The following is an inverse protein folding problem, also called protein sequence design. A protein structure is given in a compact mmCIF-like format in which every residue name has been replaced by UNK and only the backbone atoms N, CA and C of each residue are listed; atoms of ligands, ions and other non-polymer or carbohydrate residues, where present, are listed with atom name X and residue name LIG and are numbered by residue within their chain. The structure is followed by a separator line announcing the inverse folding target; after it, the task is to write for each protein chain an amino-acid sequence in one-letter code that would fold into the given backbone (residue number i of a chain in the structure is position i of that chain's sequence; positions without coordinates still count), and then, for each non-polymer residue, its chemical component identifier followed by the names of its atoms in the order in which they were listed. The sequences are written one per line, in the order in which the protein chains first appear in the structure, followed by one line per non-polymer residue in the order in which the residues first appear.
data_IF_603809322487
#
_entry.id   IF_603809322487
#
_cell.length_a   1.000
_cell.length_b   1.000
_cell.length_c   1.000
_cell.angle_alpha   90.00
_cell.angle_beta   90.00
_cell.angle_gamma   90.00
#
_symmetry.space_group_name_H-M   'P 1'
#
loop_
_entity.id
_entity.type
_entity.pdbx_description
1 polymer ?
#
# COMPACT_ATOMS: atom_id res chain seq x y z
N UNK A 1 0.03 35.39 -14.98
CA UNK A 1 0.84 34.58 -15.84
C UNK A 1 1.92 33.90 -15.23
N UNK A 2 1.40 32.28 -14.90
CA UNK A 2 2.65 31.34 -14.54
C UNK A 2 3.15 30.62 -15.52
N UNK A 3 4.83 31.08 -15.26
CA UNK A 3 5.68 30.49 -15.89
C UNK A 3 5.75 28.67 -15.08
N UNK A 4 6.09 28.17 -16.29
CA UNK A 4 6.19 26.48 -15.64
C UNK A 4 7.30 25.90 -16.33
N UNK A 5 8.46 25.66 -15.84
CA UNK A 5 9.77 24.93 -16.59
C UNK A 5 8.87 23.88 -16.52
N UNK A 6 9.28 22.60 -17.53
CA UNK A 6 9.48 21.56 -17.65
C UNK A 6 11.11 20.82 -17.47
N UNK A 7 11.07 19.99 -16.94
CA UNK A 7 12.45 19.22 -16.45
C UNK A 7 12.60 18.40 -17.93
N UNK A 8 13.38 18.82 -18.94
CA UNK A 8 13.62 17.38 -19.82
C UNK A 8 14.16 16.14 -19.68
N UNK A 9 13.68 15.86 -20.05
CA UNK A 9 14.12 13.66 -19.59
C UNK A 9 15.47 13.49 -20.20
N UNK A 10 16.46 13.52 -19.06
CA UNK A 10 18.09 13.12 -19.04
C UNK A 10 17.66 11.51 -19.93
N UNK A 11 18.13 11.26 -20.60
CA UNK A 11 18.99 9.84 -20.77
C UNK A 11 19.46 9.28 -19.97
N UNK A 12 18.54 8.74 -18.54
CA UNK A 12 18.94 7.40 -17.95
C UNK A 12 18.63 6.48 -18.34
N UNK A 13 19.70 5.75 -18.21
CA UNK A 13 20.22 4.05 -18.39
C UNK A 13 19.02 3.81 -18.33
N UNK A 14 18.68 2.88 -19.10
CA UNK A 14 16.95 2.51 -18.49
C UNK A 14 16.81 1.26 -17.21
N UNK A 15 17.90 1.50 -15.79
CA UNK A 15 17.62 0.52 -14.67
C UNK A 15 16.47 0.99 -13.81
N UNK A 16 15.39 1.82 -14.01
CA UNK A 16 14.39 2.30 -13.54
C UNK A 16 12.93 1.58 -14.49
N UNK A 17 13.46 1.26 -15.63
CA UNK A 17 12.21 -0.03 -16.40
C UNK A 17 12.48 -1.41 -15.43
N UNK A 18 13.87 -1.57 -15.77
CA UNK A 18 14.42 -3.10 -15.08
C UNK A 18 13.83 -3.26 -13.76
N UNK A 19 13.77 -2.69 -12.67
CA UNK A 19 12.86 -2.48 -11.20
C UNK A 19 11.85 -2.34 -11.78
N UNK A 20 11.25 -1.53 -12.21
CA UNK A 20 9.66 -1.70 -12.57
C UNK A 20 9.22 -3.64 -12.36
N UNK A 21 9.91 -3.68 -14.18
CA UNK A 21 10.01 -5.30 -14.56
C UNK A 21 10.11 -6.58 -13.71
N UNK A 22 10.99 -6.03 -12.91
CA UNK A 22 11.52 -6.92 -12.20
C UNK A 22 10.20 -7.06 -10.43
N UNK A 23 9.90 -5.82 -10.16
CA UNK A 23 8.92 -6.36 -9.42
C UNK A 23 7.40 -6.69 -9.95
N UNK A 24 7.00 -5.96 -11.01
CA UNK A 24 5.87 -6.61 -11.72
C UNK A 24 6.13 -8.38 -11.10
N UNK A 25 7.19 -9.17 -11.53
CA UNK A 25 7.45 -10.21 -11.68
C UNK A 25 7.04 -10.80 -10.11
N UNK A 26 7.69 -9.94 -9.50
CA UNK A 26 7.25 -10.78 -7.89
C UNK A 26 5.91 -10.13 -7.30
N UNK A 27 5.19 -9.46 -7.95
CA UNK A 27 3.25 -8.58 -7.68
C UNK A 27 2.73 -10.25 -8.66
N UNK A 28 2.98 -10.65 -9.72
CA UNK A 28 2.89 -11.74 -10.80
C UNK A 28 2.68 -12.89 -9.38
N UNK A 29 3.80 -13.07 -9.12
CA UNK A 29 3.91 -14.45 -7.56
C UNK A 29 3.13 -14.07 -6.82
N UNK A 30 3.41 -12.99 -6.07
CA UNK A 30 2.00 -12.83 -5.19
C UNK A 30 0.66 -12.92 -5.40
N UNK A 31 0.18 -12.30 -6.38
CA UNK A 31 -0.84 -12.58 -6.78
C UNK A 31 -1.35 -14.18 -6.79
N UNK A 32 -0.56 -15.10 -7.20
CA UNK A 32 -0.37 -16.56 -7.40
C UNK A 32 -0.33 -16.68 -6.09
N UNK A 33 0.07 -16.56 -5.11
CA UNK A 33 -0.19 -16.76 -3.71
C UNK A 33 -1.15 -16.25 -3.12
N UNK A 34 -1.76 -15.28 -3.42
CA UNK A 34 -2.94 -14.98 -2.67
C UNK A 34 -4.47 -15.86 -3.45
N UNK A 35 -4.32 -15.88 -4.95
CA UNK A 35 -5.07 -16.99 -5.17
C UNK A 35 -4.81 -18.54 -4.87
N UNK A 36 -3.85 -18.56 -4.92
CA UNK A 36 -3.96 -20.44 -4.40
C UNK A 36 -4.44 -20.64 -2.30
N UNK A 37 -4.15 -19.31 -1.77
CA UNK A 37 -4.73 -19.67 -0.17
C UNK A 37 -5.98 -18.74 -0.59
N UNK A 38 -6.82 -18.53 -1.13
CA UNK A 38 -8.14 -17.70 -1.56
C UNK A 38 -8.15 -16.38 -0.35
N UNK A 39 -6.63 -15.34 -0.33
CA UNK A 39 -6.63 -14.45 0.43
C UNK A 39 -7.22 -13.54 -0.34
N UNK A 40 -8.13 -12.90 0.22
CA UNK A 40 -7.95 -10.83 -0.21
C UNK A 40 -7.36 -10.32 -0.21
N UNK A 41 -6.48 -9.35 -0.99
CA UNK A 41 -5.60 -8.90 0.03
C UNK A 41 -5.60 -6.90 -1.08
N UNK A 42 -5.48 -6.19 -0.18
CA UNK A 42 -5.80 -4.82 -0.64
C UNK A 42 -4.42 -3.80 0.01
N UNK A 43 -3.99 -3.14 -0.98
CA UNK A 43 -2.99 -2.15 -0.88
C UNK A 43 -3.45 -0.68 -0.47
N UNK A 44 -3.42 -0.54 0.66
CA UNK A 44 -4.05 0.67 1.61
C UNK A 44 -2.75 2.29 1.06
N UNK A 45 -3.05 2.85 0.11
CA UNK A 45 -2.36 3.90 0.23
C UNK A 45 -2.96 5.54 0.14
N UNK A 46 -1.97 6.60 0.19
CA UNK A 46 -2.18 7.79 0.71
C UNK A 46 -1.41 8.22 1.50
N UNK A 47 -1.02 9.90 1.31
CA UNK A 47 -0.35 10.70 2.09
C UNK A 47 -0.34 10.41 3.72
N UNK A 48 1.09 10.78 4.32
CA UNK A 48 1.25 10.61 5.50
C UNK A 48 0.02 11.96 6.49
N UNK A 49 -1.16 11.26 7.67
CA UNK A 49 -1.61 11.81 8.27
C UNK A 49 -3.42 11.49 7.34
N UNK A 50 -3.39 11.13 6.40
CA UNK A 50 -4.62 11.15 5.45
C UNK A 50 -5.51 9.71 6.33
N UNK A 51 -5.06 9.36 7.40
CA UNK A 51 -6.49 8.17 8.41
C UNK A 51 -6.07 6.68 7.54
N UNK A 52 -4.99 6.07 6.82
CA UNK A 52 -4.68 4.77 6.64
C UNK A 52 -5.08 4.02 7.78
N UNK A 53 -4.10 4.12 9.07
CA UNK A 53 -3.93 3.45 9.83
C UNK A 53 -5.47 3.25 10.75
N UNK A 54 -6.04 4.90 10.67
CA UNK A 54 -7.43 4.52 11.14
C UNK A 54 -9.06 3.48 10.54
N UNK A 55 -8.15 3.82 9.20
CA UNK A 55 -9.14 3.33 8.09
C UNK A 55 -8.99 2.24 8.66
N UNK A 56 -7.97 1.31 8.80
CA UNK A 56 -7.62 0.16 8.93
C UNK A 56 -7.78 -1.12 10.08
N UNK A 57 -7.56 0.34 11.18
CA UNK A 57 -8.24 -0.36 12.82
C UNK A 57 -9.90 -0.24 12.61
N UNK A 58 -10.27 0.29 11.52
CA UNK A 58 -12.17 0.28 11.81
C UNK A 58 -12.35 -1.04 10.71
N UNK A 59 -11.91 -1.24 9.99
CA UNK A 59 -12.08 -1.96 8.94
C UNK A 59 -12.14 -3.44 9.85
N UNK A 60 -10.62 -3.97 10.68
CA UNK A 60 -10.57 -5.07 10.94
C UNK A 60 -11.62 -4.60 12.63
N UNK A 61 -11.69 -4.18 13.10
CA UNK A 61 -13.16 -4.08 14.09
C UNK A 61 -13.97 -4.47 13.40
N UNK A 62 -14.79 -4.15 12.34
CA UNK A 62 -16.17 -4.66 11.80
C UNK A 62 -16.28 -5.74 11.29
N UNK A 63 -14.82 -6.16 10.42
CA UNK A 63 -15.18 -7.22 9.76
C UNK A 63 -14.49 -8.37 10.23
N UNK A 64 -13.64 -8.56 11.73
CA UNK A 64 -12.92 -9.44 12.60
C UNK A 64 -13.78 -10.71 12.92
N UNK A 65 -15.08 -10.66 13.04
CA UNK A 65 -15.59 -11.54 13.38
C UNK A 65 -16.51 -12.27 11.89
N UNK A 66 -16.21 -11.70 10.81
CA UNK A 66 -16.46 -12.12 9.65
C UNK A 66 -15.48 -13.17 8.59
N UNK A 67 -14.06 -12.15 9.45
CA UNK A 67 -13.05 -12.65 8.13
C UNK A 67 -12.09 -12.65 9.20
N UNK A 68 -10.87 -13.77 8.74
CA UNK A 68 -9.71 -14.17 9.51
C UNK A 68 -8.83 -12.80 9.26
N UNK A 69 -8.52 -11.67 9.66
CA UNK A 69 -7.53 -10.56 9.42
C UNK A 69 -5.94 -10.83 9.72
N UNK A 70 -5.20 -10.77 8.41
CA UNK A 70 -3.81 -9.83 8.93
C UNK A 70 -3.45 -8.52 8.29
N UNK A 71 -2.68 -8.25 9.15
CA UNK A 71 -2.14 -6.46 8.27
C UNK A 71 -0.53 -7.12 8.08
N UNK A 72 -0.34 -6.31 6.87
CA UNK A 72 1.06 -5.60 6.46
C UNK A 72 1.22 -4.42 6.86
N UNK A 73 2.17 -3.73 7.99
CA UNK A 73 2.04 -2.38 7.54
C UNK A 73 3.22 -1.86 7.24
N UNK A 74 3.32 -0.99 6.36
CA UNK A 74 4.76 -0.41 6.18
C UNK A 74 4.79 1.01 6.36
N UNK A 75 6.28 0.97 7.16
CA UNK A 75 6.66 2.47 7.62
C UNK A 75 8.14 2.54 7.58
N UNK A 76 8.60 3.42 7.25
CA UNK A 76 10.29 3.75 7.52
C UNK A 76 10.67 3.28 8.43
N UNK A 77 10.63 3.58 9.75
CA UNK A 77 11.28 3.11 11.09
C UNK A 77 10.40 2.63 11.96
N UNK A 78 9.39 2.63 12.78
CA UNK A 78 8.89 2.82 13.71
C UNK A 78 7.52 1.76 13.17
N UNK A 79 7.24 1.17 14.85
CA UNK A 79 6.00 0.56 14.74
C UNK A 79 4.28 1.16 15.56
N UNK A 80 4.58 2.30 15.46
CA UNK A 80 3.40 3.09 15.78
C UNK A 80 2.32 2.27 15.54
N UNK A 81 2.01 2.26 13.79
CA UNK A 81 0.48 1.93 13.35
C UNK A 81 0.37 0.52 13.04
N UNK A 82 1.34 -0.77 13.70
CA UNK A 82 1.05 -1.90 13.70
C UNK A 82 0.95 -2.26 15.36
N UNK A 83 1.34 -1.15 15.99
CA UNK A 83 0.96 -1.36 17.28
C UNK A 83 -0.39 -1.10 17.85
N UNK A 84 -0.97 0.19 16.95
CA UNK A 84 -2.30 0.31 17.48
C UNK A 84 -3.35 -0.99 16.53
N UNK A 85 -2.74 -1.20 15.14
CA UNK A 85 -3.74 -2.20 14.82
C UNK A 85 -3.28 -3.64 15.56
N UNK A 86 -2.28 -3.69 16.06
CA UNK A 86 -2.46 -5.02 17.02
C UNK A 86 -2.73 -5.11 18.25
N UNK A 87 -3.49 -4.04 18.67
CA UNK A 87 -4.52 -4.02 19.74
C UNK A 87 -6.09 -4.42 19.58
N UNK A 88 -6.36 -4.69 18.21
CA UNK A 88 -7.43 -5.46 18.09
C UNK A 88 -7.48 -6.39 18.07
N UNK A 89 -6.26 -7.34 18.22
CA UNK A 89 -6.39 -8.82 18.28
C UNK A 89 -5.97 -9.71 16.79
N UNK A 90 -5.35 -8.79 15.74
CA UNK A 90 -4.91 -9.54 14.93
C UNK A 90 -3.61 -9.47 14.52
N UNK A 91 -3.10 -10.56 13.52
CA UNK A 91 -1.83 -10.64 13.30
C UNK A 91 -1.59 -9.72 11.98
N UNK A 92 -0.14 -8.69 12.94
CA UNK A 92 0.08 -7.63 12.53
C UNK A 92 1.61 -7.89 11.89
N UNK A 93 2.51 -7.43 10.70
CA UNK A 93 4.14 -7.93 10.17
C UNK A 93 4.19 -6.58 9.30
N UNK A 94 5.23 -6.18 10.63
CA UNK A 94 6.10 -4.28 10.47
C UNK A 94 6.74 -5.01 9.02
N UNK A 95 6.81 -4.26 8.13
CA UNK A 95 7.86 -4.15 7.19
C UNK A 95 8.81 -2.78 7.32
N UNK A 96 9.50 -2.49 7.87
CA UNK A 96 10.59 -1.33 8.44
C UNK A 96 11.33 -0.79 7.08
N UNK A 97 10.71 0.23 5.85
CA UNK A 97 11.45 -0.05 4.37
C UNK A 97 12.70 0.87 4.63
N UNK A 98 13.25 1.84 5.61
CA UNK A 98 14.53 2.40 5.92
C UNK A 98 14.72 3.44 5.52
N UNK A 99 14.77 3.37 3.58
CA UNK A 99 14.71 5.02 2.91
C UNK A 99 13.70 4.81 2.06
N UNK A 100 13.25 3.81 1.63
CA UNK A 100 12.40 3.42 0.55
C UNK A 100 10.65 4.32 0.86
N UNK A 101 10.90 5.12 -0.32
CA UNK A 101 9.69 5.52 -0.06
C UNK A 101 8.06 4.89 -0.51
N UNK A 102 7.86 3.52 -0.53
CA UNK A 102 7.17 2.85 -0.85
C UNK A 102 7.50 1.37 -0.53
N UNK A 103 6.12 0.58 -0.45
CA UNK A 103 6.35 -0.76 -0.10
C UNK A 103 6.40 -1.71 -1.63
N UNK A 104 7.40 -2.25 -1.64
CA UNK A 104 7.60 -3.56 -3.57
C UNK A 104 6.98 -4.27 -2.89
N UNK A 105 6.74 -5.65 -4.37
CA UNK A 105 6.22 -6.67 -4.14
C UNK A 105 7.40 -7.64 -3.17
N UNK A 106 8.59 -7.63 -3.80
CA UNK A 106 9.24 -8.69 -2.84
C UNK A 106 9.34 -8.36 -1.69
N UNK A 107 9.40 -7.15 -0.81
CA UNK A 107 9.37 -6.89 0.42
C UNK A 107 7.70 -7.74 0.95
N UNK A 108 6.40 -7.53 0.49
CA UNK A 108 5.52 -8.39 0.48
C UNK A 108 5.62 -9.67 0.47
N UNK A 109 6.24 -10.07 -0.16
CA UNK A 109 6.24 -11.71 -0.40
C UNK A 109 7.19 -12.16 0.88
N UNK A 110 8.48 -11.38 1.40
CA UNK A 110 8.91 -11.44 2.87
C UNK A 110 8.31 -11.75 3.88
N UNK A 111 6.87 -10.83 3.89
CA UNK A 111 6.01 -10.56 5.15
C UNK A 111 4.86 -11.73 4.65
N UNK A 112 4.64 -12.23 3.71
CA UNK A 112 3.46 -13.21 3.89
C UNK A 112 4.55 -14.41 3.98
N UNK A 113 5.76 -14.59 4.21
CA UNK A 113 6.35 -15.93 4.60
C UNK A 113 6.44 -15.72 6.15
N UNK A 114 5.43 -14.66 7.08
CA UNK A 114 5.45 -14.62 8.59
C UNK A 114 4.17 -14.81 8.47
N UNK A 115 3.41 -15.09 7.68
CA UNK A 115 1.45 -14.87 8.20
C UNK A 115 1.11 -16.63 8.01
N UNK A 116 0.73 -17.03 8.30
CA UNK A 116 -0.04 -18.46 8.25
C UNK A 116 -1.17 -18.33 7.12
N UNK A 117 -1.27 -18.37 5.82
CA UNK A 117 -1.59 -18.13 5.07
C UNK A 117 -3.05 -18.89 4.90
N UNK A 118 -3.11 -19.95 5.41
CA UNK A 118 -4.09 -21.21 5.34
C UNK A 118 -5.33 -21.14 6.80
N UNK A 119 -4.79 -19.71 7.44
CA UNK A 119 -5.68 -19.40 8.63
C UNK A 119 -6.30 -17.79 8.29
N UNK A 120 -5.64 -17.82 7.65
CA UNK A 120 -5.95 -15.35 6.89
C UNK A 120 -6.44 -15.61 5.98
N UNK A 121 -8.16 -15.17 5.27
CA UNK A 121 -8.88 -14.84 4.21
C UNK A 121 -8.64 -13.37 3.79
N UNK A 122 -8.00 -12.69 4.37
CA UNK A 122 -8.28 -10.88 4.36
C UNK A 122 -6.70 -10.38 4.83
N UNK A 123 -6.14 -10.04 3.88
CA UNK A 123 -5.20 -8.84 4.05
C UNK A 123 -5.07 -6.98 3.89
N UNK A 124 -5.06 -6.59 4.71
CA UNK A 124 -4.68 -5.22 4.47
C UNK A 124 -3.35 -4.90 4.86
N UNK A 125 -2.88 -3.81 3.75
CA UNK A 125 -1.48 -4.02 3.54
C UNK A 125 -1.31 -2.63 3.97
N UNK A 126 -0.67 -1.56 4.44
CA UNK A 126 -0.69 -0.27 4.93
C UNK A 126 0.60 0.65 4.19
N UNK A 127 0.31 0.97 3.15
CA UNK A 127 1.78 1.42 2.34
C UNK A 127 2.27 2.02 2.91
N UNK A 128 3.52 2.84 2.54
CA UNK A 128 4.28 4.32 3.42
C UNK A 128 3.49 5.38 2.76
N UNK A 129 3.67 6.49 3.41
CA UNK A 129 2.86 7.73 3.58
C UNK A 129 3.43 8.50 2.71
N UNK A 130 2.48 8.27 1.31
CA UNK A 130 3.40 9.14 0.40
C UNK A 130 2.28 8.95 -1.43
N UNK A 131 1.84 9.58 -1.68
CA UNK A 131 0.93 9.49 -3.06
C UNK A 131 1.52 9.42 -4.16
N UNK A 132 3.31 9.92 -4.65
CA UNK A 132 3.67 9.62 -5.67
C UNK A 132 4.28 8.14 -5.96
N UNK A 133 5.58 7.79 -4.88
CA UNK A 133 6.16 6.71 -5.39
C UNK A 133 5.24 5.27 -5.20
N UNK A 134 4.21 4.87 -4.58
CA UNK A 134 3.71 3.81 -4.58
C UNK A 134 2.71 3.34 -6.10
N UNK A 135 2.94 4.22 -6.35
CA UNK A 135 1.69 4.74 -7.89
C UNK A 135 2.39 3.52 -8.71
N UNK A 136 3.59 3.21 -9.16
CA UNK A 136 4.24 2.74 -10.40
C UNK A 136 4.63 0.89 -9.64
N UNK A 137 4.62 1.05 -8.27
CA UNK A 137 4.89 -0.64 -7.78
C UNK A 137 3.69 -1.36 -6.87
N UNK A 138 3.72 -2.32 -7.81
CA UNK A 138 2.70 -3.14 -7.71
C UNK A 138 2.78 -4.07 -7.13
N UNK A 139 2.01 -4.70 -5.91
CA UNK A 139 2.49 -5.36 -4.95
C UNK A 139 1.78 -7.02 -5.08
N UNK A 140 0.99 -7.18 -5.89
CA UNK A 140 -0.10 -8.16 -6.00
C UNK A 140 -1.22 -8.29 -5.76
N UNK A 141 -1.69 -7.03 -4.91
CA UNK A 141 -3.05 -7.12 -4.28
C UNK A 141 -4.29 -7.17 -5.26
N UNK A 142 -5.65 -7.57 -4.40
CA UNK A 142 -6.63 -7.72 -5.76
C UNK A 142 -7.44 -6.54 -5.65
N UNK A 143 -7.27 -5.23 -4.93
CA UNK A 143 -7.52 -4.12 -4.89
C UNK A 143 -6.53 -2.57 -4.49
N UNK A 144 -6.52 -1.37 -5.25
CA UNK A 144 -5.90 -0.74 -4.72
C UNK A 144 -7.10 0.36 -4.45
N UNK A 145 -6.32 0.59 -2.99
CA UNK A 145 -7.40 2.17 -1.58
C UNK A 145 -6.15 3.47 -1.65
N UNK A 146 -6.85 4.25 -2.17
CA UNK A 146 -6.08 5.91 -2.14
C UNK A 146 -6.82 6.58 -1.29
N UNK A 147 -6.25 6.48 0.43
CA UNK A 147 -7.05 7.41 1.05
C UNK A 147 -6.55 8.61 0.92
N UNK A 148 -7.46 9.60 0.67
CA UNK A 148 -6.81 11.36 0.88
C UNK A 148 -8.02 11.95 2.00
N UNK A 149 -7.22 13.42 2.43
CA UNK A 149 -8.03 13.94 3.39
C UNK A 149 -8.63 14.91 2.79
N UNK A 150 -9.25 15.96 3.34
CA UNK A 150 -9.86 17.25 2.50
C UNK A 150 -8.67 18.39 3.72
N UNK A 151 -7.97 17.86 4.05
CA UNK A 151 -6.87 18.77 4.77
C UNK A 151 -5.69 18.89 3.80
N UNK A 152 -5.66 17.56 2.57
CA UNK A 152 -4.90 17.77 1.42
C UNK A 152 -4.98 19.10 0.29
N UNK A 153 -6.52 19.62 0.84
CA UNK A 153 -7.08 20.47 -0.81
C UNK A 153 -7.48 19.91 -1.62
N UNK A 154 -8.43 20.84 -2.23
CA UNK A 154 -9.07 20.47 -3.21
C UNK A 154 -8.87 20.00 -4.46
N UNK A 155 -7.48 20.04 -4.80
CA UNK A 155 -6.74 19.77 -5.96
C UNK A 155 -5.20 18.67 -5.74
N UNK A 156 -5.67 17.85 -5.08
CA UNK A 156 -4.86 16.03 -5.05
C UNK A 156 -4.99 15.80 -5.77
N UNK A 157 -6.14 15.02 -6.39
CA UNK A 157 -6.54 14.32 -7.31
C UNK A 157 -5.65 14.97 -8.90
N UNK A 158 -6.21 16.28 -8.80
CA UNK A 158 -5.28 16.86 -10.22
C UNK A 158 -4.33 17.03 -10.65
N UNK A 159 -3.74 16.86 -9.09
CA UNK A 159 -2.12 16.85 -8.63
C UNK A 159 -1.13 15.28 -9.35
N UNK A 160 -2.15 14.60 -8.45
CA UNK A 160 -1.86 13.13 -8.69
C UNK A 160 -2.23 12.29 -9.95
N UNK A 161 -2.67 12.69 -10.72
CA UNK A 161 -3.50 11.87 -11.92
C UNK A 161 -3.40 10.71 -11.51
N UNK A 162 -2.35 10.25 -11.97
CA UNK A 162 -1.56 8.74 -12.27
C UNK A 162 -1.86 7.37 -11.07
N UNK A 163 -2.04 8.58 -9.16
CA UNK A 163 -2.32 7.73 -8.36
C UNK A 163 -3.57 7.69 -8.31
N UNK A 164 -4.75 8.08 -8.89
CA UNK A 164 -6.42 8.13 -8.99
C UNK A 164 -6.40 7.13 -10.16
N UNK A 165 -6.10 7.36 -11.55
CA UNK A 165 -6.30 6.12 -12.03
C UNK A 165 -5.73 4.91 -12.18
N UNK A 166 -4.90 4.42 -10.94
CA UNK A 166 -4.19 3.26 -10.86
C UNK A 166 -4.85 2.88 -9.34
N UNK A 167 -6.21 3.78 -8.84
CA UNK A 167 -6.82 3.20 -7.91
C UNK A 167 -8.52 2.44 -8.27
N UNK A 168 -8.50 1.64 -7.68
CA UNK A 168 -9.37 0.86 -7.82
C UNK A 168 -10.85 1.33 -6.48
N UNK A 169 -10.34 1.81 -5.58
CA UNK A 169 -11.16 2.69 -4.46
C UNK A 169 -10.61 3.68 -4.00
N UNK A 170 -10.94 4.95 -3.98
CA UNK A 170 -10.99 6.59 -3.23
C UNK A 170 -11.79 6.59 -2.09
N UNK A 171 -11.21 6.46 -1.22
CA UNK A 171 -11.33 7.49 0.33
C UNK A 171 -11.11 8.39 0.28
N UNK A 172 -12.30 9.13 0.64
CA UNK A 172 -12.19 10.65 0.85
C UNK A 172 -12.39 11.22 2.50
N UNK A 173 -11.28 11.51 2.94
CA UNK A 173 -11.59 11.35 4.70
C UNK A 173 -11.71 13.01 5.65
N UNK A 174 -11.77 13.00 6.53
CA UNK A 174 -12.21 14.19 7.13
C UNK A 174 -13.25 15.11 6.62
#
# INVERSE_FOLDING_TARGET
MREIVRVENIQTIDVEADLIKLNNKFAEENRKIFEKYRVRAFDVMGSVGTGKTSLIERLVQALKEKYSIAVVNGDLTTTIDADLIGKHGVKVVQINTGKECHLDANMIKKALEKIDLEKVNLIFIENVGNLICPTDFKLGTEKRIVVVSVTEGGYVAVKHPLTFLNADIVVINK
#
